data_IF_324757597395
#
_entry.id   IF_324757597395
#
_cell.length_a   1.000
_cell.length_b   1.000
_cell.length_c   1.000
_cell.angle_alpha   90.00
_cell.angle_beta   90.00
_cell.angle_gamma   90.00
#
_symmetry.space_group_name_H-M   'P 1'
#
loop_
_entity.id
_entity.type
_entity.pdbx_description
1 polymer ?
#
# COMPACT_ATOMS: atom_id res chain seq x y z
N UNK A 1 -23.31 -0.91 -8.07
CA UNK A 1 -22.70 -0.67 -7.68
C UNK A 1 -21.94 -0.79 -6.75
N UNK A 2 -21.51 -0.64 -6.79
CA UNK A 2 -20.70 -1.14 -6.26
C UNK A 2 -19.94 -1.02 -5.60
N UNK A 3 -19.65 -1.50 -5.25
CA UNK A 3 -19.08 -1.65 -4.38
C UNK A 3 -17.79 -1.60 -4.70
N UNK A 4 -16.96 -0.89 -5.51
CA UNK A 4 -15.82 -0.85 -5.80
C UNK A 4 -15.02 -0.40 -4.45
N UNK A 5 -15.73 0.16 -3.60
CA UNK A 5 -15.15 1.17 -2.63
C UNK A 5 -14.71 -0.16 -1.49
N UNK A 6 -15.57 -1.09 -1.96
CA UNK A 6 -14.48 -2.30 -0.87
C UNK A 6 -13.40 -2.78 -1.67
N UNK A 7 -13.07 -2.65 -2.57
CA UNK A 7 -11.67 -3.05 -3.18
C UNK A 7 -10.83 -2.22 -3.45
N UNK A 8 -10.54 -1.64 -2.19
CA UNK A 8 -9.15 -0.82 -1.58
C UNK A 8 -7.92 -1.51 -2.40
N UNK A 9 -6.91 -0.78 -2.79
CA UNK A 9 -5.85 -2.01 -3.10
C UNK A 9 -5.15 -2.11 -1.86
N UNK A 10 -5.13 -1.71 -0.67
CA UNK A 10 -5.03 -2.27 0.45
C UNK A 10 -5.74 -2.90 0.71
N UNK A 11 -6.85 -3.07 0.90
CA UNK A 11 -7.79 -3.94 1.46
C UNK A 11 -7.07 -5.02 2.03
N UNK A 12 -6.30 -5.70 2.06
CA UNK A 12 -5.65 -6.93 2.57
C UNK A 12 -4.74 -6.69 3.84
N UNK A 13 -4.43 -5.16 3.84
CA UNK A 13 -3.66 -5.04 4.66
C UNK A 13 -4.39 -4.81 6.14
N UNK A 14 -3.89 -4.58 7.52
CA UNK A 14 -4.18 -4.58 8.47
C UNK A 14 -4.41 -3.39 8.82
N UNK A 15 -5.63 -3.28 9.62
CA UNK A 15 -5.95 -1.28 9.97
C UNK A 15 -4.90 -0.72 10.16
N UNK A 16 -3.79 -0.96 11.00
CA UNK A 16 -2.80 0.11 11.03
C UNK A 16 -1.98 0.17 9.80
N UNK A 17 -1.26 -0.39 9.18
CA UNK A 17 -0.83 0.26 7.67
C UNK A 17 -2.10 0.86 6.93
N UNK A 18 -3.42 0.22 7.07
CA UNK A 18 -4.01 1.57 5.95
C UNK A 18 -4.08 2.55 6.72
N UNK A 19 -4.39 2.91 7.92
CA UNK A 19 -4.05 4.33 8.46
C UNK A 19 -2.97 4.82 8.26
N UNK A 20 -1.74 4.16 8.33
CA UNK A 20 -0.34 4.80 7.87
C UNK A 20 -0.52 5.53 6.49
N UNK A 21 -0.91 4.62 5.65
CA UNK A 21 -1.12 4.92 3.80
C UNK A 21 -1.69 6.10 4.13
N UNK A 22 -3.22 6.06 4.74
CA UNK A 22 -4.09 7.07 4.53
C UNK A 22 -3.62 8.69 5.20
N UNK A 23 -2.68 8.08 6.52
CA UNK A 23 -2.06 9.67 7.04
C UNK A 23 -1.11 10.36 6.01
N UNK A 24 -0.29 9.01 5.08
CA UNK A 24 0.74 9.77 4.62
C UNK A 24 0.20 10.14 3.34
N UNK A 25 -1.37 9.92 2.90
CA UNK A 25 -1.86 10.52 1.56
C UNK A 25 -1.82 9.80 0.73
N UNK A 26 -1.40 8.26 1.07
CA UNK A 26 -0.91 7.53 -0.12
C UNK A 26 -2.63 6.70 -0.24
N UNK A 27 -3.10 6.87 -1.13
CA UNK A 27 -4.51 6.14 -1.60
C UNK A 27 -4.65 5.32 -2.57
N UNK A 28 -3.06 5.55 -3.47
CA UNK A 28 -3.50 4.55 -4.87
C UNK A 28 -2.25 3.67 -4.84
N UNK A 29 -1.74 2.56 -5.59
CA UNK A 29 -1.01 1.57 -5.68
C UNK A 29 0.27 2.66 -6.77
N UNK A 30 0.02 3.27 -7.34
CA UNK A 30 0.57 4.33 -7.83
C UNK A 30 1.51 5.25 -7.35
N UNK A 31 0.63 6.07 -6.15
CA UNK A 31 0.77 7.14 -5.45
C UNK A 31 2.42 5.89 -4.60
N UNK A 32 1.85 4.76 -3.94
CA UNK A 32 2.78 4.01 -3.44
C UNK A 32 4.29 3.58 -4.26
N UNK A 33 3.82 3.42 -5.37
CA UNK A 33 4.94 3.11 -6.71
C UNK A 33 6.18 4.42 -6.14
N UNK A 34 5.66 5.43 -5.59
CA UNK A 34 6.44 6.47 -5.87
C UNK A 34 7.84 6.64 -4.63
N UNK A 35 7.42 5.57 -3.74
CA UNK A 35 8.39 5.53 -2.56
C UNK A 35 8.89 4.27 -2.41
N UNK A 36 10.44 4.39 -1.79
CA UNK A 36 11.03 3.33 -1.78
C UNK A 36 10.56 2.39 -0.61
N UNK A 37 10.54 0.95 -0.61
CA UNK A 37 10.33 0.58 0.22
C UNK A 37 10.64 0.52 1.79
N UNK A 38 11.74 0.82 1.62
CA UNK A 38 12.44 1.12 2.67
C UNK A 38 11.95 2.70 3.63
N UNK A 39 10.96 3.80 2.73
CA UNK A 39 10.18 4.71 2.97
C UNK A 39 8.78 3.96 3.70
N UNK A 40 8.60 3.02 2.78
CA UNK A 40 7.38 2.40 2.97
C UNK A 40 7.24 1.61 4.38
N UNK A 41 8.15 1.73 4.72
CA UNK A 41 8.62 0.47 6.10
C UNK A 41 8.63 1.68 7.26
N UNK A 42 8.81 2.72 6.85
CA UNK A 42 8.93 3.66 8.15
C UNK A 42 7.87 4.33 8.29
N UNK A 43 6.57 4.37 7.62
CA UNK A 43 5.00 4.83 7.83
C UNK A 43 4.78 4.30 9.63
N UNK A 44 4.37 4.46 9.93
CA UNK A 44 4.03 4.44 11.37
C UNK A 44 3.08 3.83 11.10
N UNK A 45 3.20 2.18 11.62
CA UNK A 45 2.21 1.27 11.93
C UNK A 45 1.99 0.36 10.53
N UNK A 46 3.54 0.14 10.12
CA UNK A 46 3.38 -0.86 8.96
C UNK A 46 4.52 -1.52 8.81
N UNK A 47 4.36 -2.80 8.83
CA UNK A 47 5.14 -3.83 9.39
C UNK A 47 5.75 -4.89 8.21
N UNK A 48 6.86 -5.39 8.18
CA UNK A 48 7.43 -5.95 7.49
C UNK A 48 6.40 -7.17 6.69
N UNK A 49 5.47 -7.74 7.00
CA UNK A 49 4.64 -8.52 6.91
C UNK A 49 3.41 -7.67 5.47
N UNK A 50 3.63 -6.77 5.85
CA UNK A 50 2.73 -5.91 4.58
C UNK A 50 3.88 -5.60 3.28
N UNK A 51 4.68 -5.77 3.63
CA UNK A 51 5.62 -5.44 1.90
C UNK A 51 5.49 -6.86 1.17
N UNK A 52 5.01 -8.07 1.02
CA UNK A 52 5.21 -8.80 0.14
C UNK A 52 3.35 -8.57 -0.27
N UNK A 53 2.61 -7.82 0.26
CA UNK A 53 1.18 -7.97 0.20
C UNK A 53 1.00 -7.04 -1.29
N UNK A 54 1.63 -5.81 -0.45
CA UNK A 54 1.48 -4.57 -1.34
C UNK A 54 2.27 -5.23 -2.78
N UNK A 55 3.81 -5.70 -2.86
CA UNK A 55 4.27 -5.66 -3.66
C UNK A 55 3.36 -6.96 -4.50
N UNK A 56 2.88 -7.55 -3.91
CA UNK A 56 2.47 -8.68 -5.10
C UNK A 56 1.04 -8.13 -5.83
N UNK A 57 0.00 -6.56 -5.06
CA UNK A 57 -0.93 -6.28 -5.58
C UNK A 57 0.14 -4.87 -6.88
N UNK A 58 0.86 -4.06 -6.08
CA UNK A 58 1.79 -3.32 -7.48
C UNK A 58 1.90 -4.36 -8.37
N UNK A 59 2.47 -5.68 -8.26
CA UNK A 59 2.95 -6.63 -9.39
C UNK A 59 2.04 -7.04 -10.03
N UNK A 60 0.82 -7.46 -9.84
CA UNK A 60 -0.31 -7.39 -10.67
C UNK A 60 -1.00 -5.85 -11.48
N UNK A 61 -0.63 -5.03 -11.18
CA UNK A 61 -0.71 -3.38 -11.64
C UNK A 61 0.17 -2.98 -12.45
N UNK A 62 1.47 -3.96 -12.74
CA UNK A 62 2.91 -3.28 -13.64
C UNK A 62 3.86 -2.35 -12.55
N UNK A 63 3.18 -2.24 -11.26
CA UNK A 63 4.22 -1.34 -10.72
C UNK A 63 5.20 -1.88 -9.15
N UNK A 64 5.65 -1.13 -9.06
CA UNK A 64 6.79 -1.52 -8.33
C UNK A 64 7.20 -0.19 -7.07
N UNK A 65 7.99 -0.71 -5.81
CA UNK A 65 8.83 0.25 -5.21
C UNK A 65 9.73 1.13 -6.22
N UNK A 66 9.42 2.54 -6.09
CA UNK A 66 10.92 3.15 -6.45
C UNK A 66 12.34 2.90 -5.72
N UNK A 67 13.53 2.69 -6.79
CA UNK A 67 14.54 2.68 -6.31
C UNK A 67 15.13 3.84 -5.54
#
# INVERSE_FOLDING_TARGET
>A
MKTEESESPFSKLGNPARRALANAGITSLLELSKLTEKEFLHLHGVGKSSVPVVREKMKEEGLSFRE
#
